data_IF_779792939998
#
_entry.id   IF_779792939998
#
_cell.length_a   1.000
_cell.length_b   1.000
_cell.length_c   1.000
_cell.angle_alpha   90.00
_cell.angle_beta   90.00
_cell.angle_gamma   90.00
#
_symmetry.space_group_name_H-M   'P 1'
#
loop_
_entity.id
_entity.type
_entity.pdbx_description
1 polymer ?
#
# COMPACT_ATOMS: atom_id res chain seq x y z
N UNK A 1 32.38 12.43 20.32
CA UNK A 1 31.75 12.44 19.62
C UNK A 1 32.06 10.97 19.00
N UNK A 2 30.45 10.25 18.44
CA UNK A 2 30.80 9.01 17.97
C UNK A 2 30.89 9.17 16.11
N UNK A 3 31.52 8.70 15.52
CA UNK A 3 31.79 8.38 13.84
C UNK A 3 30.57 8.01 13.63
N UNK A 4 30.09 8.73 12.67
CA UNK A 4 28.47 8.74 11.80
C UNK A 4 28.86 7.29 11.91
N UNK A 5 27.71 6.00 12.10
CA UNK A 5 28.11 5.23 11.73
C UNK A 5 27.65 4.36 9.91
N UNK A 6 28.54 3.92 9.93
CA UNK A 6 29.05 4.01 8.62
C UNK A 6 27.92 3.38 7.73
N UNK A 7 27.29 4.18 6.61
CA UNK A 7 25.91 3.32 6.28
C UNK A 7 26.49 1.80 5.67
N UNK A 8 25.84 0.65 5.85
CA UNK A 8 26.54 -0.71 5.67
C UNK A 8 25.88 -0.42 3.67
N UNK A 9 27.08 -0.84 3.59
CA UNK A 9 26.91 -0.57 1.66
C UNK A 9 25.51 -1.65 1.05
N UNK A 10 24.58 -1.48 0.48
CA UNK A 10 23.98 -1.90 0.22
C UNK A 10 24.32 -2.88 -0.77
N UNK A 11 23.60 -4.24 -0.39
CA UNK A 11 23.51 -5.96 -0.50
C UNK A 11 23.13 -5.95 -1.46
N UNK A 12 23.08 -6.62 -3.22
CA UNK A 12 21.67 -6.53 -3.85
C UNK A 12 21.74 -8.01 -3.55
N UNK A 13 22.45 -8.70 -2.86
CA UNK A 13 21.91 -10.66 -2.73
C UNK A 13 20.94 -11.19 -1.80
N UNK A 14 19.71 -11.35 -2.47
CA UNK A 14 18.83 -11.83 -1.98
C UNK A 14 19.42 -13.20 -0.79
N UNK A 15 18.64 -13.30 0.37
CA UNK A 15 18.93 -14.55 1.15
C UNK A 15 18.05 -14.92 0.53
N UNK A 16 18.00 -16.95 0.84
CA UNK A 16 17.34 -18.17 0.90
C UNK A 16 15.86 -17.71 1.35
N UNK A 17 15.61 -17.05 2.54
CA UNK A 17 13.80 -16.84 2.55
C UNK A 17 13.35 -15.68 1.30
N UNK A 18 14.00 -14.51 1.25
CA UNK A 18 13.73 -13.63 0.34
C UNK A 18 13.48 -13.93 -1.05
N UNK A 19 14.46 -15.70 -1.53
CA UNK A 19 13.95 -16.14 -2.46
C UNK A 19 12.68 -17.10 -2.92
N UNK A 20 12.70 -17.96 -1.72
CA UNK A 20 11.28 -18.79 -1.33
C UNK A 20 10.24 -18.01 -1.66
N UNK A 21 10.32 -16.47 -0.85
CA UNK A 21 9.34 -15.85 -0.82
C UNK A 21 8.92 -15.02 -2.34
N UNK A 22 9.71 -14.58 -2.78
CA UNK A 22 9.72 -14.50 -4.32
C UNK A 22 9.01 -15.47 -5.22
N UNK A 23 9.78 -16.69 -5.15
CA UNK A 23 9.03 -17.82 -5.99
C UNK A 23 7.45 -17.90 -5.65
N UNK A 24 6.98 -17.53 -4.40
CA UNK A 24 5.33 -17.74 -4.13
C UNK A 24 4.73 -16.95 -4.69
N UNK A 25 4.78 -15.46 -4.54
CA UNK A 25 4.69 -13.66 -4.98
C UNK A 25 4.59 -14.04 -6.56
N UNK A 26 5.54 -14.55 -7.18
CA UNK A 26 5.36 -14.52 -9.02
C UNK A 26 4.84 -15.73 -9.16
N UNK A 27 4.64 -17.04 -8.36
CA UNK A 27 3.49 -17.67 -8.51
C UNK A 27 1.78 -17.39 -8.77
N UNK A 28 1.63 -16.92 -7.52
CA UNK A 28 0.64 -16.38 -7.08
C UNK A 28 0.32 -14.89 -8.07
N UNK A 29 1.21 -14.35 -8.26
CA UNK A 29 1.08 -13.06 -9.54
C UNK A 29 0.85 -13.38 -10.37
N UNK A 30 1.11 -14.75 -10.91
CA UNK A 30 0.74 -14.96 -12.22
C UNK A 30 -0.06 -15.96 -12.61
N UNK A 31 -0.51 -16.79 -11.50
CA UNK A 31 -1.55 -18.13 -11.41
C UNK A 31 -2.83 -17.53 -11.27
N UNK A 32 -2.79 -16.16 -10.15
CA UNK A 32 -3.89 -15.48 -9.52
C UNK A 32 -4.62 -14.06 -9.49
N UNK A 33 -2.90 -13.43 -9.77
CA UNK A 33 -3.78 -12.02 -10.54
C UNK A 33 -3.55 -11.49 -11.62
N UNK A 34 -2.66 -12.16 -12.58
CA UNK A 34 -2.95 -11.62 -13.58
C UNK A 34 -3.47 -12.79 -14.68
N UNK A 35 -4.21 -13.68 -14.34
CA UNK A 35 -4.61 -14.56 -15.09
C UNK A 35 -6.32 -14.04 -14.78
N UNK A 36 -6.78 -13.13 -13.65
CA UNK A 36 -8.00 -12.47 -13.66
C UNK A 36 -8.20 -10.46 -14.08
N UNK A 37 -7.05 -10.49 -14.22
CA UNK A 37 -6.69 -9.01 -14.65
C UNK A 37 -7.37 -8.01 -15.59
N UNK A 38 -7.31 -8.89 -16.91
CA UNK A 38 -8.38 -8.40 -17.70
C UNK A 38 -9.38 -8.09 -17.41
N UNK A 39 -9.99 -9.10 -17.39
CA UNK A 39 -11.62 -9.61 -17.04
C UNK A 39 -11.96 -8.80 -15.82
N UNK A 40 -11.35 -8.56 -14.80
CA UNK A 40 -11.50 -7.89 -13.89
C UNK A 40 -11.69 -6.17 -14.28
N UNK A 41 -10.33 -5.59 -14.94
CA UNK A 41 -10.66 -4.44 -15.28
C UNK A 41 -11.83 -3.88 -16.46
N UNK A 42 -12.13 -5.24 -17.53
CA UNK A 42 -13.40 -4.70 -18.18
C UNK A 42 -14.75 -4.74 -17.28
N UNK A 43 -14.74 -5.82 -16.04
CA UNK A 43 -16.01 -5.25 -14.99
C UNK A 43 -15.81 -4.29 -14.33
N UNK A 44 -14.85 -3.71 -14.16
CA UNK A 44 -14.55 -2.66 -13.16
C UNK A 44 -14.94 -3.20 -11.98
N UNK A 45 -14.48 -4.46 -11.43
CA UNK A 45 -14.45 -4.74 -10.01
C UNK A 45 -13.61 -5.78 -9.64
N UNK A 46 -13.12 -6.11 -8.42
CA UNK A 46 -12.51 -7.35 -8.12
C UNK A 46 -13.31 -8.69 -8.23
N UNK A 47 -12.80 -9.60 -8.79
CA UNK A 47 -13.20 -10.68 -8.61
C UNK A 47 -13.87 -11.13 -7.35
N UNK A 48 -15.16 -12.02 -7.48
CA UNK A 48 -15.30 -12.55 -6.03
C UNK A 48 -14.57 -13.71 -5.44
N UNK A 49 -13.79 -13.68 -3.90
CA UNK A 49 -13.17 -14.33 -3.50
C UNK A 49 -11.93 -14.13 -3.68
N UNK A 50 -11.44 -13.26 -4.62
CA UNK A 50 -9.91 -12.94 -4.29
C UNK A 50 -9.25 -12.47 -3.76
N UNK A 51 -9.57 -11.57 -2.72
CA UNK A 51 -9.27 -11.20 -1.50
C UNK A 51 -9.06 -12.24 -0.73
N UNK A 52 -9.75 -13.15 -0.50
CA UNK A 52 -9.61 -14.45 0.28
C UNK A 52 -8.46 -14.97 -0.13
N UNK A 53 -8.23 -15.41 -1.45
CA UNK A 53 -7.12 -15.90 -1.51
C UNK A 53 -6.04 -15.29 -1.53
N UNK A 54 -5.97 -13.92 -1.54
CA UNK A 54 -4.87 -12.73 -1.23
C UNK A 54 -4.23 -12.92 0.49
N UNK A 55 -5.22 -12.86 1.50
CA UNK A 55 -5.09 -13.43 2.84
C UNK A 55 -4.36 -14.86 3.15
N UNK A 56 -4.32 -15.63 2.30
CA UNK A 56 -3.67 -16.97 2.64
C UNK A 56 -2.06 -16.83 2.42
N UNK A 57 -1.60 -15.59 1.54
CA UNK A 57 -0.29 -15.01 1.58
C UNK A 57 -0.23 -14.89 2.76
N UNK A 58 -1.00 -14.19 3.50
CA UNK A 58 -0.47 -13.91 5.30
C UNK A 58 0.39 -12.38 5.32
N UNK A 59 0.48 -11.41 4.39
CA UNK A 59 1.36 -10.58 4.36
C UNK A 59 0.79 -9.47 4.84
N UNK A 60 -0.36 -9.34 5.87
CA UNK A 60 -0.86 -9.00 7.02
C UNK A 60 -0.65 -9.56 8.49
N UNK A 61 -0.94 -10.61 8.28
CA UNK A 61 -0.53 -11.73 9.64
C UNK A 61 1.44 -11.69 9.95
N UNK A 62 1.98 -11.73 8.85
CA UNK A 62 3.42 -12.42 9.18
C UNK A 62 3.95 -11.24 10.33
N UNK A 63 3.60 -9.82 10.19
CA UNK A 63 4.24 -9.00 11.05
C UNK A 63 3.90 -9.00 12.75
N UNK A 64 2.57 -9.43 12.15
CA UNK A 64 1.94 -9.55 14.05
C UNK A 64 2.58 -10.36 14.89
N UNK A 65 2.53 -10.03 16.34
CA UNK A 65 3.28 -10.75 17.58
C UNK A 65 2.42 -12.26 17.88
N UNK A 66 3.48 -13.39 17.90
CA UNK A 66 2.55 -14.79 18.14
C UNK A 66 2.15 -14.33 19.46
N UNK A 67 2.07 -13.82 20.63
CA UNK A 67 1.11 -13.56 21.81
C UNK A 67 -0.35 -12.61 20.86
N UNK A 68 -0.38 -12.13 20.08
CA UNK A 68 -1.63 -11.91 19.17
C UNK A 68 -2.08 -12.81 17.89
N UNK A 69 -1.64 -13.96 18.09
CA UNK A 69 -1.89 -14.78 16.93
C UNK A 69 -0.98 -14.71 15.37
N UNK A 70 -0.33 -13.74 15.52
CA UNK A 70 0.59 -13.75 14.45
C UNK A 70 1.56 -14.70 14.27
N UNK A 71 2.51 -14.40 13.16
CA UNK A 71 3.86 -15.03 12.63
C UNK A 71 4.53 -14.35 13.58
N UNK A 72 5.02 -13.19 14.22
CA UNK A 72 6.06 -12.74 14.71
C UNK A 72 6.88 -12.29 14.30
N UNK A 73 7.15 -12.32 12.43
CA UNK A 73 8.15 -11.71 11.57
C UNK A 73 9.09 -10.43 11.96
N UNK A 74 9.91 -10.15 11.96
CA UNK A 74 10.30 -9.18 11.74
C UNK A 74 9.87 -8.51 10.52
N UNK A 75 9.71 -6.81 10.36
CA UNK A 75 9.70 -6.34 9.43
C UNK A 75 10.55 -5.60 9.16
N UNK A 76 10.62 -6.52 7.69
CA UNK A 76 11.63 -5.96 6.33
C UNK A 76 11.17 -5.02 5.49
N UNK A 77 11.70 -3.96 5.89
CA UNK A 77 11.14 -2.90 3.88
C UNK A 77 11.64 -3.35 3.19
N UNK A 78 13.04 -3.95 2.99
CA UNK A 78 12.72 -4.69 1.50
C UNK A 78 12.23 -5.68 1.01
N UNK A 79 12.23 -6.87 1.97
CA UNK A 79 11.12 -7.89 1.74
C UNK A 79 9.87 -7.25 1.36
N UNK A 80 9.26 -6.36 2.19
CA UNK A 80 8.16 -5.92 1.49
C UNK A 80 7.95 -4.99 0.24
N UNK A 81 9.14 -4.38 -0.29
CA UNK A 81 8.99 -3.80 -1.54
C UNK A 81 9.26 -4.56 -2.32
N UNK A 82 10.14 -6.39 -2.16
CA UNK A 82 10.23 -7.14 -3.11
C UNK A 82 8.90 -7.67 -3.37
N UNK A 83 8.17 -7.89 -2.34
CA UNK A 83 6.69 -9.07 -2.66
C UNK A 83 5.83 -7.74 -3.19
N UNK A 84 5.72 -6.61 -3.12
CA UNK A 84 4.62 -5.65 -3.65
C UNK A 84 5.15 -5.48 -4.89
N UNK A 85 6.29 -5.66 -5.65
CA UNK A 85 7.07 -5.09 -7.09
C UNK A 85 6.98 -6.94 -7.79
N UNK A 86 7.16 -8.07 -7.06
CA UNK A 86 6.46 -9.41 -7.43
C UNK A 86 5.04 -9.61 -7.87
N UNK A 87 4.23 -8.94 -6.71
CA UNK A 87 3.01 -9.05 -7.13
C UNK A 87 1.52 -8.05 -8.19
N UNK A 88 3.13 -6.68 -7.91
CA UNK A 88 2.07 -6.03 -8.84
C UNK A 88 2.54 -5.99 -10.22
N UNK A 89 3.40 -7.18 -11.01
CA UNK A 89 3.47 -7.71 -11.94
C UNK A 89 2.63 -7.84 -12.65
N UNK A 90 1.96 -8.52 -11.48
CA UNK A 90 0.36 -8.93 -12.38
C UNK A 90 -0.65 -8.04 -12.67
N UNK A 91 -1.27 -7.49 -11.49
CA UNK A 91 -2.04 -6.36 -11.61
C UNK A 91 -1.74 -5.18 -10.38
N UNK A 92 -1.74 -4.02 -10.72
CA UNK A 92 -1.11 -3.17 -10.01
C UNK A 92 -2.80 -2.68 -9.30
N UNK A 93 -4.00 -2.84 -10.03
CA UNK A 93 -5.15 -2.35 -9.01
C UNK A 93 -5.71 -3.29 -8.09
N UNK A 94 -5.52 -4.42 -8.09
CA UNK A 94 -5.15 -6.06 -7.62
C UNK A 94 -4.84 -5.87 -6.64
N UNK A 95 -3.46 -6.00 -6.86
CA UNK A 95 -2.77 -5.90 -5.75
C UNK A 95 -2.33 -4.86 -4.70
N UNK A 96 -2.74 -3.41 -5.21
CA UNK A 96 -2.42 -2.33 -4.20
C UNK A 96 -3.78 -2.95 -3.43
N UNK A 97 -4.81 -3.04 -3.52
CA UNK A 97 -6.34 -3.57 -3.09
C UNK A 97 -5.94 -4.50 -1.84
N UNK A 98 -5.04 -5.74 -2.34
CA UNK A 98 -4.76 -6.77 -1.05
C UNK A 98 -3.77 -6.51 -0.33
N UNK A 99 -2.79 -5.45 -1.00
CA UNK A 99 -1.76 -5.15 0.37
C UNK A 99 -2.01 -3.92 0.67
N UNK A 100 -3.27 -3.02 0.91
CA UNK A 100 -3.75 -2.17 1.35
C UNK A 100 -3.80 -2.21 3.13
N UNK A 101 -4.28 -3.25 3.35
CA UNK A 101 -4.41 -3.83 5.03
C UNK A 101 -3.35 -3.71 5.66
N UNK A 102 -2.42 -3.80 4.77
CA UNK A 102 -0.54 -4.05 5.34
C UNK A 102 -0.32 -2.58 6.35
N UNK A 103 -0.91 -1.57 5.58
CA UNK A 103 -0.17 -0.05 6.08
C UNK A 103 -1.24 0.10 7.17
N UNK A 104 -2.48 -0.15 7.47
CA UNK A 104 -3.04 -0.15 8.81
C UNK A 104 -2.31 -0.82 9.64
N UNK A 105 -1.84 -2.48 9.46
CA UNK A 105 -1.61 -3.29 10.86
C UNK A 105 -0.26 -2.71 10.76
N UNK A 106 0.81 -2.31 9.88
CA UNK A 106 2.17 -1.67 10.35
C UNK A 106 1.89 -0.61 10.65
N UNK A 107 0.56 0.41 10.89
CA UNK A 107 0.77 1.78 11.84
C UNK A 107 0.27 1.90 12.88
N UNK A 108 -0.76 0.88 12.41
CA UNK A 108 -1.11 0.07 14.08
C UNK A 108 0.13 -0.39 15.06
N UNK A 109 0.86 -1.10 14.50
CA UNK A 109 2.34 -1.75 14.93
C UNK A 109 3.29 -0.92 15.37
N UNK A 110 3.71 0.13 14.81
CA UNK A 110 4.60 1.29 15.13
C UNK A 110 4.11 2.49 16.31
N UNK A 111 2.77 2.69 15.88
CA UNK A 111 2.32 4.00 16.69
C UNK A 111 0.87 3.75 17.73
N UNK A 112 0.27 2.20 17.23
CA UNK A 112 -0.92 2.38 18.20
C UNK A 112 -0.50 2.08 19.84
N UNK A 113 -1.42 2.12 20.86
CA UNK A 113 -1.54 1.56 21.89
C UNK A 113 -1.52 0.08 21.85
N UNK A 114 -0.99 -0.91 23.09
CA UNK A 114 -0.84 -1.80 23.50
C UNK A 114 -2.73 -2.28 23.24
N UNK A 115 -3.97 -1.86 23.74
CA UNK A 115 -4.76 -2.11 23.69
C UNK A 115 -5.30 -2.15 22.59
N UNK A 116 -4.72 -1.47 21.83
CA UNK A 116 -5.64 -0.90 20.16
C UNK A 116 -4.66 -1.92 19.40
N UNK A 117 -3.56 -2.70 19.68
CA UNK A 117 -2.59 -4.13 19.28
C UNK A 117 -3.66 -5.09 19.52
N UNK A 118 -3.91 -5.39 20.95
CA UNK A 118 -4.61 -6.02 21.71
C UNK A 118 -6.10 -6.39 20.98
N UNK A 119 -7.05 -5.63 20.18
CA UNK A 119 -8.08 -5.09 19.76
C UNK A 119 -8.39 -5.45 18.56
N UNK A 120 -7.57 -4.86 17.98
CA UNK A 120 -7.65 -5.03 16.32
C UNK A 120 -6.31 -5.90 15.59
N UNK A 121 -5.18 -6.38 15.81
CA UNK A 121 -4.58 -6.85 15.14
C UNK A 121 -5.26 -8.56 15.11
N UNK A 122 -5.24 -9.00 16.20
CA UNK A 122 -6.02 -10.52 16.04
C UNK A 122 -7.20 -11.02 14.61
N UNK A 123 -7.82 -9.79 14.81
CA UNK A 123 -8.79 -9.98 13.62
C UNK A 123 -8.14 -10.37 11.99
N UNK A 124 -7.21 -9.75 11.61
CA UNK A 124 -5.80 -10.24 10.91
C UNK A 124 -5.22 -11.55 10.72
N UNK A 125 -5.30 -12.33 11.99
CA UNK A 125 -4.66 -13.52 12.02
C UNK A 125 -5.98 -14.59 12.04
N UNK A 126 -6.87 -14.79 11.39
CA UNK A 126 -8.26 -15.17 11.87
C UNK A 126 -8.06 -15.45 9.89
N UNK A 127 -7.28 -16.12 9.29
CA UNK A 127 -7.46 -16.31 8.00
C UNK A 127 -8.35 -15.67 6.87
N UNK A 128 -8.96 -15.20 6.95
CA UNK A 128 -10.42 -14.15 5.95
C UNK A 128 -9.24 -12.14 6.12
N UNK A 129 -10.00 -12.54 4.92
CA UNK A 129 -9.41 -10.85 4.40
C UNK A 129 -10.43 -9.59 4.84
N UNK A 130 -9.73 -8.94 5.99
CA UNK A 130 -10.19 -7.94 6.69
C UNK A 130 -10.00 -6.47 6.01
N UNK A 131 -10.74 -6.04 5.20
CA UNK A 131 -10.96 -4.73 4.40
C UNK A 131 -10.53 -3.80 5.42
N UNK A 132 -9.34 -3.50 5.90
CA UNK A 132 -8.87 -2.22 6.43
C UNK A 132 -7.90 -1.25 5.20
N UNK A 133 -8.16 0.24 5.60
CA UNK A 133 -7.22 1.50 5.10
C UNK A 133 -7.14 2.26 5.33
N UNK A 134 -6.33 2.94 5.03
CA UNK A 134 -5.71 4.35 5.34
C UNK A 134 -6.26 5.83 4.45
N UNK A 135 -6.87 6.56 5.22
CA UNK A 135 -7.48 7.75 4.34
C UNK A 135 -6.54 8.87 4.61
N UNK A 136 -5.34 9.56 3.71
CA UNK A 136 -4.90 10.28 3.67
C UNK A 136 -5.21 11.48 2.89
N UNK A 137 -5.04 11.36 1.63
CA UNK A 137 -5.29 12.31 0.27
C UNK A 137 -6.51 13.61 0.70
N UNK A 138 -6.87 14.25 0.52
CA UNK A 138 -7.37 15.27 0.16
C UNK A 138 -8.24 16.16 -0.92
N UNK A 139 -9.45 16.17 -1.25
CA UNK A 139 -9.88 16.92 -2.58
C UNK A 139 -9.74 18.07 -2.89
N UNK A 140 -8.41 18.20 -3.14
CA UNK A 140 -7.74 19.97 -3.11
C UNK A 140 -6.64 19.72 -3.95
N UNK A 141 -6.63 20.84 -5.04
CA UNK A 141 -5.19 20.84 -5.87
C UNK A 141 -4.07 20.95 -5.51
N UNK A 142 -4.31 21.72 -4.45
CA UNK A 142 -2.41 22.20 -3.32
C UNK A 142 -2.71 20.81 -2.36
N UNK A 143 -3.29 19.82 -2.70
CA UNK A 143 -2.80 19.10 -1.51
C UNK A 143 -1.19 18.62 -1.01
N UNK A 144 -1.25 18.74 0.28
CA UNK A 144 0.18 18.42 1.13
C UNK A 144 -0.18 17.70 2.22
N UNK A 145 0.63 16.34 2.14
CA UNK A 145 0.51 15.29 3.09
C UNK A 145 0.88 15.50 4.35
N UNK A 146 1.56 16.70 4.31
CA UNK A 146 1.99 16.96 5.46
C UNK A 146 1.43 18.17 6.53
N UNK A 147 0.22 18.86 5.83
CA UNK A 147 -0.89 19.90 6.12
C UNK A 147 -2.04 19.38 5.77
N UNK A 148 -2.50 18.28 6.89
CA UNK A 148 -3.81 17.65 7.32
C UNK A 148 -5.14 18.86 7.53
N UNK A 149 -6.19 18.67 6.08
CA UNK A 149 -7.28 20.12 6.35
C UNK A 149 -8.79 18.88 6.83
N UNK A 150 -8.51 17.85 6.80
CA UNK A 150 -9.72 17.25 8.19
C UNK A 150 -9.39 17.70 9.30
N UNK A 151 -10.28 17.98 9.76
CA UNK A 151 -10.02 18.38 11.45
C UNK A 151 -10.74 17.63 12.37
N UNK A 152 -10.05 17.42 13.67
CA UNK A 152 -10.42 16.08 14.83
C UNK A 152 -10.44 17.57 16.08
N UNK A 153 -11.58 17.76 16.60
CA UNK A 153 -11.56 18.92 17.55
C UNK A 153 -12.34 17.61 18.94
N UNK A 154 -11.19 17.47 20.19
CA UNK A 154 -11.14 16.75 21.29
C UNK A 154 -13.02 17.64 22.00
N UNK A 155 -14.10 16.07 22.73
CA UNK A 155 -15.45 16.86 22.81
C UNK A 155 -15.54 16.16 24.27
N UNK A 156 -16.44 16.01 24.89
CA UNK A 156 -16.62 15.40 26.31
C UNK A 156 -16.03 14.23 26.95
N UNK A 157 -16.40 12.86 25.48
CA UNK A 157 -16.49 11.70 25.55
C UNK A 157 -15.59 11.76 23.96
N UNK A 158 -14.51 12.21 23.60
CA UNK A 158 -14.03 11.67 22.25
C UNK A 158 -14.07 12.61 21.42
N UNK A 159 -14.21 12.38 20.68
CA UNK A 159 -13.83 13.39 19.25
C UNK A 159 -14.98 13.70 18.36
N UNK A 160 -14.65 14.70 18.02
CA UNK A 160 -15.60 15.18 16.59
C UNK A 160 -14.66 15.58 15.34
N UNK A 161 -14.83 14.37 14.35
CA UNK A 161 -14.08 14.10 13.60
C UNK A 161 -14.98 15.14 12.24
N UNK A 162 -14.18 15.82 11.08
CA UNK A 162 -14.72 17.09 10.01
C UNK A 162 -14.03 17.12 8.73
N UNK A 163 -13.96 16.56 7.70
CA UNK A 163 -13.68 17.43 6.55
C UNK A 163 -13.94 15.86 5.43
N UNK A 164 -13.22 15.61 5.14
CA UNK A 164 -13.29 14.80 3.16
C UNK A 164 -11.76 14.31 3.25
N UNK A 165 -12.21 12.99 3.05
CA UNK A 165 -10.72 12.13 2.10
C UNK A 165 -10.99 11.39 1.05
N UNK A 166 -10.51 11.47 -0.13
CA UNK A 166 -10.46 10.42 -1.39
C UNK A 166 -9.44 9.88 -2.10
N UNK A 167 -9.48 8.97 -2.87
CA UNK A 167 -8.84 8.15 -3.20
C UNK A 167 -8.36 7.25 -2.75
N UNK A 168 -9.38 7.22 -1.07
CA UNK A 168 -9.38 6.21 -0.28
C UNK A 168 -9.27 4.44 -1.24
N UNK A 169 -8.80 3.57 -1.19
CA UNK A 169 -8.43 2.44 -1.67
C UNK A 169 -9.16 1.35 -0.66
N UNK A 170 -10.49 0.89 -0.76
CA UNK A 170 -11.09 -0.22 -0.30
C UNK A 170 -12.00 0.90 0.32
N UNK A 171 -12.13 1.92 -0.03
CA UNK A 171 -12.87 3.10 0.85
C UNK A 171 -14.45 2.93 1.10
N UNK A 172 -15.15 2.05 -0.27
CA UNK A 172 -16.76 2.07 -0.27
C UNK A 172 -16.57 0.60 1.20
N UNK A 173 -15.65 -0.43 0.96
CA UNK A 173 -15.88 -1.66 1.78
C UNK A 173 -15.26 -1.71 3.10
N UNK A 174 -14.47 -0.82 3.51
CA UNK A 174 -13.69 -0.92 4.47
C UNK A 174 -14.12 -1.19 6.01
N UNK A 175 -13.70 -1.79 6.64
CA UNK A 175 -14.36 -2.31 8.17
C UNK A 175 -13.54 -1.10 9.13
N UNK A 176 -12.23 -0.68 8.78
CA UNK A 176 -11.72 -0.35 9.74
C UNK A 176 -10.97 1.32 8.26
N UNK A 177 -10.79 1.89 9.29
CA UNK A 177 -10.21 3.33 7.92
C UNK A 177 -9.58 4.04 8.98
N UNK A 178 -8.23 3.97 8.73
CA UNK A 178 -7.10 4.96 9.51
C UNK A 178 -7.42 6.44 9.17
N UNK A 179 -8.00 7.26 9.28
CA UNK A 179 -8.07 8.63 9.26
C UNK A 179 -7.13 9.45 9.52
N UNK A 180 -6.06 10.49 8.65
CA UNK A 180 -5.23 11.37 9.29
C UNK A 180 -5.96 12.86 9.62
N UNK A 181 -5.90 13.33 10.35
CA UNK A 181 -6.68 14.55 10.73
C UNK A 181 -5.59 15.37 11.61
N UNK A 182 -5.94 16.60 11.37
CA UNK A 182 -5.51 17.93 12.13
C UNK A 182 -6.13 17.69 13.41
N UNK A 183 -5.27 17.35 14.54
CA UNK A 183 -5.97 17.31 16.22
C UNK A 183 -5.63 19.06 16.52
N UNK A 184 -7.10 19.51 16.61
CA UNK A 184 -6.82 21.18 17.18
C UNK A 184 -5.92 21.18 18.32
N UNK A 185 -5.03 22.60 17.89
CA UNK A 185 -4.18 22.52 19.07
C UNK A 185 -2.64 21.64 19.33
N UNK A 186 -2.95 20.46 18.60
CA UNK A 186 -1.96 19.32 18.76
C UNK A 186 -1.08 19.23 17.73
N UNK A 187 -1.42 18.91 16.67
CA UNK A 187 -0.91 18.95 15.31
C UNK A 187 -1.52 17.18 14.67
N UNK A 188 -0.88 17.05 13.37
CA UNK A 188 -1.16 16.06 12.68
C UNK A 188 -1.38 14.60 13.83
N UNK A 189 -2.62 14.16 13.82
CA UNK A 189 -2.96 12.94 14.67
C UNK A 189 -3.55 11.76 13.57
N UNK A 190 -3.41 10.32 14.04
CA UNK A 190 -4.74 10.09 13.13
C UNK A 190 -5.58 8.88 13.85
N UNK A 191 -6.56 8.57 13.66
CA UNK A 191 -8.06 8.00 14.37
C UNK A 191 -8.52 6.84 13.50
N UNK A 192 -8.60 6.12 14.35
CA UNK A 192 -9.40 4.51 13.97
C UNK A 192 -10.91 5.14 13.45
N UNK A 193 -11.35 4.47 12.53
CA UNK A 193 -12.79 4.43 12.56
C UNK A 193 -13.69 3.34 11.72
N UNK A 194 -14.19 2.90 12.71
CA UNK A 194 -14.79 1.26 12.52
C UNK A 194 -16.29 1.28 11.67
N UNK A 195 -16.11 1.06 10.77
CA UNK A 195 -18.17 0.70 9.95
C UNK A 195 -18.30 1.93 9.53
N UNK A 196 -19.06 2.30 9.61
CA UNK A 196 -19.72 4.01 8.88
C UNK A 196 -20.37 4.60 9.89
N UNK A 197 -19.79 4.93 10.89
CA UNK A 197 -20.70 5.92 12.00
C UNK A 197 -21.40 7.05 11.42
N UNK A 198 -22.51 7.40 12.13
CA UNK A 198 -23.52 8.75 11.71
C UNK A 198 -22.63 9.48 11.23
N UNK A 199 -22.72 10.58 10.60
CA UNK A 199 -22.30 11.46 9.58
C UNK A 199 -21.21 11.51 8.78
N UNK A 200 -20.70 10.01 8.70
CA UNK A 200 -20.28 9.64 7.36
C UNK A 200 -20.41 9.26 6.51
N UNK A 201 -19.84 9.31 5.19
CA UNK A 201 -20.73 8.90 3.57
C UNK A 201 -19.79 8.12 3.38
N UNK A 202 -19.54 7.66 2.37
CA UNK A 202 -18.96 6.72 1.33
C UNK A 202 -19.28 6.50 0.37
N UNK A 203 -18.27 7.45 -0.76
CA UNK A 203 -18.63 7.77 -2.49
C UNK A 203 -17.82 7.20 -3.29
N UNK A 204 -18.47 6.21 -4.09
CA UNK A 204 -17.18 5.55 -5.03
C UNK A 204 -17.14 6.85 -6.41
N UNK A 205 -15.64 6.43 -6.51
CA UNK A 205 -14.78 7.01 -7.37
C UNK A 205 -14.51 6.67 -8.67
N UNK A 206 -15.23 6.54 -9.69
CA UNK A 206 -14.58 6.40 -11.01
C UNK A 206 -13.72 6.90 -11.48
N UNK A 207 -12.44 6.27 -11.72
CA UNK A 207 -11.32 6.81 -12.63
C UNK A 207 -11.19 5.65 -13.63
N UNK A 208 -10.31 5.78 -14.23
CA UNK A 208 -9.84 5.95 -15.98
C UNK A 208 -8.68 4.28 -15.76
N UNK A 209 -8.25 4.72 -14.58
CA UNK A 209 -7.27 3.54 -14.20
C UNK A 209 -7.44 3.25 -12.70
N UNK A 210 -7.06 1.97 -12.71
CA UNK A 210 -7.67 1.19 -10.89
C UNK A 210 -8.68 1.09 -10.59
N UNK A 211 -9.50 0.50 -12.02
CA UNK A 211 -11.03 0.47 -11.90
C UNK A 211 -11.29 -1.02 -11.34
N UNK A 212 -10.71 -1.63 -10.69
CA UNK A 212 -11.16 -2.64 -10.37
C UNK A 212 -10.88 -2.21 -8.62
N UNK A 213 -10.20 -1.32 -8.44
CA UNK A 213 -9.96 -0.72 -6.79
C UNK A 213 -10.96 0.22 -6.35
N UNK A 214 -11.61 -0.77 -5.29
CA UNK A 214 -13.26 0.38 -4.31
C UNK A 214 -12.43 1.50 -3.72
N UNK A 215 -12.10 2.45 -4.79
CA UNK A 215 -11.89 4.26 -4.70
C UNK A 215 -12.91 4.47 -4.05
N UNK A 216 -12.71 5.44 -3.09
CA UNK A 216 -13.87 6.24 -2.52
C UNK A 216 -13.64 7.16 -2.00
N UNK A 217 -14.42 8.83 -2.25
CA UNK A 217 -14.62 9.77 -1.22
C UNK A 217 -15.27 9.76 -0.10
N UNK A 218 -14.45 9.82 1.18
CA UNK A 218 -15.03 9.51 2.57
C UNK A 218 -15.40 11.13 3.49
N UNK A 219 -16.36 11.45 3.46
CA UNK A 219 -16.77 12.79 4.04
C UNK A 219 -17.48 12.66 5.27
N UNK A 220 -16.99 13.28 6.37
CA UNK A 220 -17.01 13.21 7.32
C UNK A 220 -17.46 14.59 8.27
N UNK A 221 -19.00 14.79 8.75
CA UNK A 221 -19.70 15.75 9.13
C UNK A 221 -20.08 15.46 10.78
N UNK A 222 -19.15 15.79 11.27
CA UNK A 222 -19.07 15.95 13.06
C UNK A 222 -19.53 14.38 13.64
N UNK A 223 -18.74 13.62 12.95
CA UNK A 223 -18.21 12.32 13.45
C UNK A 223 -18.09 12.11 14.83
N UNK A 224 -19.10 11.84 15.85
CA UNK A 224 -18.26 11.26 16.86
C UNK A 224 -17.74 9.68 16.83
N UNK A 225 -16.43 10.31 17.75
CA UNK A 225 -15.39 9.10 17.86
C UNK A 225 -15.31 9.08 19.09
N UNK A 226 -14.99 7.59 19.80
CA UNK A 226 -14.52 7.83 21.81
C UNK A 226 -13.26 7.96 21.47
N UNK A 227 -12.91 7.86 22.70
CA UNK A 227 -11.62 8.47 23.16
C UNK A 227 -10.26 7.62 22.97
N UNK A 228 -10.92 6.26 22.52
CA UNK A 228 -10.05 5.41 22.08
C UNK A 228 -9.62 4.86 20.81
N UNK A 229 -10.21 5.97 20.18
CA UNK A 229 -10.44 6.21 18.66
C UNK A 229 -8.58 6.53 17.93
N UNK A 230 -8.20 7.81 18.69
CA UNK A 230 -7.17 8.28 19.04
C UNK A 230 -5.77 7.22 18.77
N UNK A 231 -5.22 7.33 17.68
CA UNK A 231 -4.05 6.03 17.47
C UNK A 231 -3.08 6.76 18.60
N UNK A 232 -2.94 5.67 19.31
CA UNK A 232 -1.76 5.39 20.49
C UNK A 232 -1.89 6.44 21.28
N UNK A 233 -0.28 7.43 21.92
CA UNK A 233 -1.05 8.61 22.72
C UNK A 233 -1.33 10.26 22.44
N UNK A 234 -1.53 9.82 20.62
CA UNK A 234 -1.90 11.26 20.04
C UNK A 234 -0.84 11.99 19.23
N UNK A 235 0.49 11.64 19.58
CA UNK A 235 1.85 11.52 19.05
C UNK A 235 1.79 10.90 17.53
N UNK A 236 1.92 11.42 16.50
CA UNK A 236 1.84 10.55 15.41
C UNK A 236 2.88 11.21 14.36
N UNK A 237 4.12 10.55 14.14
CA UNK A 237 4.45 10.53 13.08
C UNK A 237 4.42 10.06 11.80
N UNK A 238 3.76 11.50 10.93
CA UNK A 238 3.30 11.67 9.84
C UNK A 238 4.34 11.69 9.15
N UNK A 239 5.17 11.80 9.07
CA UNK A 239 6.66 11.59 7.96
C UNK A 239 6.96 10.82 7.72
N UNK A 240 7.43 9.67 8.99
CA UNK A 240 7.88 8.62 8.87
C UNK A 240 6.40 7.58 8.28
N UNK A 241 5.08 7.91 8.11
CA UNK A 241 3.98 6.77 7.78
C UNK A 241 4.20 7.71 6.22
N UNK A 242 4.49 8.87 5.95
CA UNK A 242 4.14 8.96 4.19
C UNK A 242 5.54 8.43 3.65
N UNK A 243 6.29 8.70 4.31
CA UNK A 243 7.80 8.13 3.50
C UNK A 243 7.54 6.75 3.24
N UNK A 244 7.42 5.65 4.31
CA UNK A 244 6.92 4.38 4.15
C UNK A 244 6.05 3.86 3.15
N UNK A 245 5.01 4.89 2.77
CA UNK A 245 3.75 4.87 2.18
C UNK A 245 4.49 5.01 0.27
N UNK A 246 5.11 5.77 0.53
CA UNK A 246 5.81 6.52 -0.36
C UNK A 246 6.18 4.94 -1.16
N UNK A 247 7.37 5.06 -0.45
CA UNK A 247 8.18 3.45 -0.49
C UNK A 247 7.22 2.27 -1.15
N UNK A 248 6.21 2.28 -0.64
CA UNK A 248 5.27 0.71 -0.92
C UNK A 248 4.93 1.20 -1.79
N UNK A 249 4.51 2.24 -2.38
CA UNK A 249 4.29 3.02 -4.13
C UNK A 249 5.15 3.00 -4.80
N UNK A 250 6.28 2.83 -4.92
CA UNK A 250 7.61 2.76 -5.30
C UNK A 250 7.73 1.57 -5.95
N UNK A 251 7.61 0.63 -4.90
CA UNK A 251 7.80 -0.92 -5.22
C UNK A 251 6.82 -1.36 -6.16
N UNK A 252 5.28 -0.86 -5.45
CA UNK A 252 4.69 -1.76 -6.81
C UNK A 252 4.26 -0.88 -8.18
N UNK A 253 4.65 -0.05 -8.14
CA UNK A 253 5.15 0.98 -9.69
C UNK A 253 6.05 0.16 -10.43
N UNK A 254 7.06 -0.15 -9.85
CA UNK A 254 8.45 -1.23 -9.96
C UNK A 254 7.60 -2.00 -10.97
N UNK A 255 6.78 -3.12 -10.21
CA UNK A 255 6.81 -4.13 -10.87
C UNK A 255 5.23 -4.00 -11.71
N UNK A 256 4.59 -3.10 -11.65
CA UNK A 256 3.78 -3.00 -12.97
C UNK A 256 4.34 -2.60 -14.14
N UNK A 257 5.43 -1.73 -13.86
CA UNK A 257 6.43 -1.51 -15.16
C UNK A 257 6.81 -2.50 -15.67
N UNK A 258 7.73 -3.25 -15.01
CA UNK A 258 7.92 -4.58 -15.31
C UNK A 258 6.92 -5.88 -15.63
N UNK A 259 5.84 -5.70 -15.27
CA UNK A 259 4.87 -6.37 -16.27
C UNK A 259 4.53 -5.68 -18.13
N UNK A 260 4.65 -4.55 -17.76
CA UNK A 260 4.46 -3.54 -19.07
C UNK A 260 6.03 -3.75 -20.06
N UNK A 261 6.79 -3.87 -19.56
CA UNK A 261 8.34 -3.80 -20.46
C UNK A 261 8.71 -5.50 -20.90
N UNK A 262 8.12 -6.40 -19.97
CA UNK A 262 8.10 -7.67 -20.41
C UNK A 262 6.81 -7.82 -21.18
N UNK A 263 5.53 -7.33 -21.85
CA UNK A 263 4.51 -7.39 -22.76
C UNK A 263 5.34 -6.65 -23.79
N UNK A 264 5.64 -5.88 -23.60
CA UNK A 264 6.10 -4.71 -24.95
C UNK A 264 7.23 -5.68 -25.14
N UNK A 265 8.30 -6.34 -24.72
CA UNK A 265 9.08 -7.40 -24.98
C UNK A 265 9.03 -8.26 -26.35
N UNK A 266 7.80 -9.16 -25.90
CA UNK A 266 6.88 -10.22 -26.58
C UNK A 266 6.31 -9.47 -27.81
N UNK A 267 5.64 -8.50 -27.88
CA UNK A 267 4.88 -7.80 -28.65
C UNK A 267 6.12 -6.88 -29.98
N UNK A 268 7.01 -6.51 -29.83
CA UNK A 268 8.15 -5.67 -30.80
C UNK A 268 8.46 -6.72 -31.81
N UNK A 269 8.62 -8.23 -30.87
CA UNK A 269 9.17 -9.83 -31.63
C UNK A 269 8.44 -10.19 -32.41
N UNK A 270 7.13 -9.72 -32.10
CA UNK A 270 6.16 -10.77 -32.66
C UNK A 270 5.08 -9.78 -33.89
N UNK A 271 5.31 -8.77 -33.86
CA UNK A 271 4.87 -7.46 -34.48
C UNK A 271 5.34 -7.43 -35.35
N UNK A 272 4.84 -7.90 -36.95
CA UNK A 272 5.67 -7.77 -38.34
C UNK A 272 4.88 -6.48 -38.96
N UNK A 273 5.58 -5.33 -39.33
CA UNK A 273 5.51 -3.85 -40.13
C UNK A 273 6.41 -4.05 -40.97
N UNK A 274 6.18 -3.90 -42.62
CA UNK A 274 7.31 -3.75 -43.60
C UNK A 274 7.96 -4.86 -43.93
N UNK A 275 7.48 -6.05 -43.19
CA UNK A 275 7.83 -7.39 -43.98
C UNK A 275 8.88 -8.26 -42.52
N UNK A 276 8.90 -7.24 -41.30
CA UNK A 276 10.37 -7.74 -40.39
C UNK A 276 9.42 -7.49 -39.31
N UNK A 277 9.74 -8.21 -38.43
CA UNK A 277 9.62 -7.76 -37.04
C UNK A 277 10.17 -6.54 -36.44
N UNK A 278 8.78 -5.14 -36.00
CA UNK A 278 8.79 -4.05 -35.78
C UNK A 278 10.54 -3.86 -34.50
N UNK A 279 11.11 -4.76 -33.81
CA UNK A 279 12.39 -4.65 -33.07
C UNK A 279 13.16 -4.43 -33.49
N UNK A 280 13.22 -4.86 -35.38
CA UNK A 280 14.16 -3.98 -35.95
C UNK A 280 14.70 -3.13 -36.35
N UNK A 281 13.59 -1.88 -35.82
CA UNK A 281 13.67 -0.80 -36.05
C UNK A 281 14.40 -0.12 -35.25
N UNK A 282 15.45 0.51 -35.08
CA UNK A 282 16.49 0.91 -34.32
C UNK A 282 15.56 2.28 -33.25
N UNK A 283 14.75 2.70 -33.94
CA UNK A 283 13.92 3.42 -33.00
C UNK A 283 13.42 2.94 -32.09
N UNK A 284 12.78 2.02 -32.50
CA UNK A 284 11.52 0.92 -31.43
C UNK A 284 12.39 0.39 -30.50
N UNK A 285 13.44 -0.24 -31.09
CA UNK A 285 14.76 -1.20 -29.84
C UNK A 285 14.96 -0.23 -29.17
N UNK A 286 15.65 1.04 -29.41
CA UNK A 286 15.98 2.24 -28.01
C UNK A 286 15.00 2.81 -27.34
N UNK A 287 13.57 2.65 -27.83
CA UNK A 287 12.74 2.73 -26.48
C UNK A 287 12.60 1.44 -25.30
N UNK A 288 12.53 0.42 -26.09
CA UNK A 288 12.44 -0.50 -25.27
C UNK A 288 13.75 -0.49 -24.31
N UNK A 289 15.17 -0.36 -25.25
CA UNK A 289 15.91 0.12 -24.39
C UNK A 289 16.36 0.69 -22.97
N UNK A 290 15.72 1.75 -22.90
CA UNK A 290 15.70 3.36 -22.55
C UNK A 290 14.44 2.79 -21.47
N UNK A 291 13.08 2.35 -21.79
CA UNK A 291 12.59 1.69 -20.55
C UNK A 291 13.07 0.49 -19.37
N UNK A 292 14.04 -0.08 -20.53
CA UNK A 292 14.59 -0.93 -19.68
C UNK A 292 15.48 -0.51 -18.20
N UNK A 293 16.64 0.79 -18.96
CA UNK A 293 17.73 1.74 -18.26
C UNK A 293 16.62 2.10 -16.94
N UNK A 294 15.36 2.76 -17.48
CA UNK A 294 14.79 3.92 -16.44
C UNK A 294 13.97 3.16 -15.53
N UNK A 295 13.17 1.38 -16.02
CA UNK A 295 13.39 0.79 -14.45
C UNK A 295 13.99 0.49 -13.66
N UNK A 296 15.49 -0.11 -14.25
CA UNK A 296 15.97 -0.75 -13.69
C UNK A 296 16.89 0.29 -12.34
N UNK A 297 16.98 1.71 -12.80
CA UNK A 297 17.42 2.56 -11.86
C UNK A 297 16.03 3.01 -11.09
N UNK A 298 14.43 3.09 -11.42
CA UNK A 298 13.41 3.40 -10.19
C UNK A 298 13.79 2.04 -9.13
N UNK A 299 13.88 1.15 -9.59
CA UNK A 299 14.35 -0.53 -8.94
C UNK A 299 15.13 -0.06 -7.89
N UNK A 300 15.96 -0.07 -8.38
CA UNK A 300 17.61 0.25 -7.31
C UNK A 300 17.45 1.26 -6.17
N UNK A 301 16.81 2.62 -6.96
CA UNK A 301 16.83 3.73 -5.71
C UNK A 301 15.24 3.06 -4.78
N UNK A 302 14.46 2.33 -5.10
CA UNK A 302 13.84 1.67 -4.40
C UNK A 302 13.91 1.11 -3.11
N UNK A 303 14.68 -0.32 -3.85
CA UNK A 303 15.55 -0.99 -2.53
C UNK A 303 16.35 -0.63 -1.59
N UNK A 304 17.32 0.45 -2.45
CA UNK A 304 17.93 1.17 -1.88
C UNK A 304 17.39 2.14 -0.90
N UNK A 305 16.09 2.82 -0.60
CA UNK A 305 15.23 3.33 0.35
C UNK A 305 14.68 2.93 1.35
N UNK A 306 14.52 1.28 0.60
CA UNK A 306 13.96 0.28 1.63
C UNK A 306 15.12 -0.22 2.67
N UNK A 307 16.25 -0.29 2.38
CA UNK A 307 17.52 -0.56 2.61
C UNK A 307 17.88 0.34 4.11
N UNK A 308 17.46 1.77 3.30
CA UNK A 308 18.06 2.43 4.49
C UNK A 308 16.97 2.85 5.70
N UNK A 309 15.70 2.88 4.63
CA UNK A 309 14.40 2.39 6.17
C UNK A 309 13.99 1.29 7.36
N UNK A 310 14.89 0.30 7.20
CA UNK A 310 15.52 -0.69 7.99
C UNK A 310 16.71 -1.29 8.36
N UNK A 311 17.67 0.11 8.20
CA UNK A 311 18.27 0.31 9.09
C UNK A 311 18.05 1.60 10.16
N UNK A 312 17.05 2.19 10.04
CA UNK A 312 16.29 3.16 10.93
C UNK A 312 17.37 4.53 10.35
N UNK A 313 17.92 4.45 8.63
CA UNK A 313 18.29 6.01 8.24
C UNK A 313 17.16 6.81 7.54
N UNK A 314 16.77 7.96 7.44
CA UNK A 314 16.27 8.70 6.68
C UNK A 314 16.72 8.69 5.16
#
# INVERSE_FOLDING_TARGET
>A
MNAPSQERLFDLTRDDDQRMNQDTMQRFATNEIRAVAKDADEAGATPEGFYDKTAELGLSLLPIPEALGGAGMARYPVSNALNAEDLAWGDLALTLGAVTPQAFVNTLLDQGSDAQREQYLPRFCEGTFVAATTALMEPRATFDPMEPQCTATAVANGYSLSGSKCMVPLGESAELVLVIAQLEDQGPAAFIVEGTPEGMTRTREDHMGLRTLELATLAFDNVQLPDDALLGDGSFDLQRFVDLSRLGLCALAVGCCQGVLDYVKEYVNERVAFGEPISNRQAVAFMVADMAIELEAMRLMTWRAASLAEQGLD
#
